data_IF_544173960979
#
_entry.id   IF_544173960979
#
_cell.length_a   1.000
_cell.length_b   1.000
_cell.length_c   1.000
_cell.angle_alpha   90.00
_cell.angle_beta   90.00
_cell.angle_gamma   90.00
#
_symmetry.space_group_name_H-M   'P 1'
#
loop_
_entity.id
_entity.type
_entity.pdbx_description
1 polymer ?
#
# COMPACT_ATOMS: atom_id res chain seq x y z
N UNK A 1 27.51 -26.48 -14.46
CA UNK A 1 26.78 -25.74 -13.56
C UNK A 1 25.50 -25.85 -14.06
N UNK A 2 24.59 -26.65 -15.61
CA UNK A 2 23.55 -27.19 -15.58
C UNK A 2 22.79 -28.59 -15.05
N UNK A 3 24.00 -29.64 -14.47
CA UNK A 3 24.23 -30.84 -14.41
C UNK A 3 23.56 -30.15 -12.63
N UNK A 4 23.98 -29.24 -12.17
CA UNK A 4 23.31 -28.96 -10.31
C UNK A 4 22.06 -28.64 -10.21
N UNK A 5 21.65 -27.68 -11.82
CA UNK A 5 20.38 -27.13 -11.80
C UNK A 5 19.14 -28.14 -12.22
N UNK A 6 19.62 -29.21 -12.80
CA UNK A 6 18.57 -29.80 -13.40
C UNK A 6 18.79 -31.41 -12.45
N UNK A 7 18.97 -31.84 -11.76
CA UNK A 7 19.21 -32.98 -10.64
C UNK A 7 18.33 -32.37 -9.34
N UNK A 8 17.50 -33.01 -8.87
CA UNK A 8 16.95 -33.15 -7.79
C UNK A 8 17.91 -33.46 -6.37
N UNK A 9 16.99 -33.12 -5.46
CA UNK A 9 18.13 -33.29 -4.40
C UNK A 9 18.58 -34.17 -3.90
N UNK A 10 17.55 -35.66 -4.33
CA UNK A 10 17.90 -36.85 -4.49
C UNK A 10 18.84 -37.30 -5.51
N UNK A 11 19.68 -37.07 -6.29
CA UNK A 11 20.64 -36.67 -7.34
C UNK A 11 19.97 -37.33 -8.96
N UNK A 12 18.52 -37.59 -8.65
CA UNK A 12 18.06 -37.90 -9.63
C UNK A 12 17.71 -36.73 -10.69
N UNK A 13 17.81 -36.63 -12.01
CA UNK A 13 17.02 -36.17 -13.28
C UNK A 13 15.63 -35.21 -13.04
N UNK A 14 15.58 -34.09 -13.16
CA UNK A 14 14.25 -33.96 -13.10
C UNK A 14 13.10 -34.26 -14.54
N UNK A 15 13.67 -34.56 -15.49
CA UNK A 15 13.51 -35.33 -16.11
C UNK A 15 13.90 -36.09 -17.06
N UNK A 16 13.68 -37.13 -18.43
CA UNK A 16 14.16 -38.02 -18.93
C UNK A 16 15.60 -36.80 -20.36
N UNK A 17 14.71 -35.91 -20.59
CA UNK A 17 15.56 -35.02 -21.62
C UNK A 17 16.59 -33.93 -20.98
N UNK A 18 16.64 -33.97 -19.34
CA UNK A 18 17.73 -33.20 -18.81
C UNK A 18 18.70 -34.42 -18.38
N UNK A 19 18.15 -35.82 -18.17
CA UNK A 19 19.30 -36.65 -17.71
C UNK A 19 19.79 -36.59 -19.58
N UNK A 20 19.45 -37.03 -20.13
CA UNK A 20 20.08 -37.02 -21.70
C UNK A 20 21.10 -36.04 -22.15
N UNK A 21 20.57 -34.67 -21.82
CA UNK A 21 21.65 -33.51 -21.46
C UNK A 21 22.78 -33.42 -20.61
N UNK A 22 22.39 -33.78 -19.28
CA UNK A 22 23.17 -34.14 -18.52
C UNK A 22 24.41 -34.94 -18.50
N UNK A 23 23.97 -36.07 -19.22
CA UNK A 23 24.83 -37.20 -19.09
C UNK A 23 25.95 -37.34 -20.19
N UNK A 24 25.44 -36.73 -21.77
CA UNK A 24 26.19 -35.78 -22.52
C UNK A 24 27.56 -34.79 -22.30
N UNK A 25 26.59 -33.91 -21.38
CA UNK A 25 27.92 -33.33 -20.73
C UNK A 25 28.54 -33.79 -19.66
N UNK A 26 28.24 -34.14 -18.91
CA UNK A 26 29.28 -35.13 -17.79
C UNK A 26 30.51 -36.19 -18.89
N UNK A 27 29.92 -36.53 -19.68
CA UNK A 27 31.17 -37.49 -20.41
C UNK A 27 31.78 -36.90 -21.18
N UNK A 28 31.29 -35.25 -22.05
CA UNK A 28 32.42 -34.22 -22.33
C UNK A 28 33.30 -33.37 -21.17
N UNK A 29 33.02 -33.77 -20.13
CA UNK A 29 33.48 -33.08 -19.44
C UNK A 29 35.02 -34.08 -18.78
N UNK A 30 34.75 -35.31 -18.35
CA UNK A 30 35.50 -36.25 -18.39
C UNK A 30 36.60 -36.49 -19.13
N UNK A 31 36.23 -36.28 -20.30
CA UNK A 31 37.43 -36.50 -21.33
C UNK A 31 38.49 -35.34 -21.48
N UNK A 32 38.55 -34.39 -20.39
CA UNK A 32 39.30 -33.14 -20.51
C UNK A 32 39.72 -32.24 -21.58
N UNK A 33 39.12 -32.52 -22.64
CA UNK A 33 39.27 -32.05 -23.58
C UNK A 33 38.43 -30.09 -23.85
N UNK A 34 37.75 -30.22 -23.01
CA UNK A 34 36.34 -28.77 -22.96
C UNK A 34 37.14 -28.17 -21.76
N UNK A 35 36.56 -26.87 -22.47
CA UNK A 35 37.34 -26.14 -20.78
C UNK A 35 35.48 -26.16 -19.73
N UNK A 36 35.95 -26.17 -18.39
CA UNK A 36 34.35 -25.84 -17.40
C UNK A 36 33.85 -24.73 -17.39
N UNK A 37 34.90 -23.47 -17.77
CA UNK A 37 35.05 -22.16 -17.80
C UNK A 37 33.46 -22.04 -19.10
N UNK A 38 32.89 -20.84 -18.88
CA UNK A 38 31.77 -20.03 -20.01
C UNK A 38 32.71 -19.77 -21.12
N UNK A 39 32.65 -20.38 -21.96
CA UNK A 39 33.14 -20.46 -23.59
C UNK A 39 32.88 -20.37 -24.48
N UNK A 40 32.74 -19.72 -25.87
CA UNK A 40 31.74 -20.21 -26.87
C UNK A 40 31.49 -21.27 -27.50
N UNK A 41 32.85 -22.50 -27.05
CA UNK A 41 32.73 -23.83 -26.97
C UNK A 41 32.64 -25.08 -26.02
N UNK A 42 31.81 -24.20 -25.00
CA UNK A 42 32.05 -24.88 -23.58
C UNK A 42 31.14 -26.51 -23.76
N UNK A 43 31.33 -27.21 -22.85
CA UNK A 43 30.39 -28.77 -23.07
C UNK A 43 29.26 -28.30 -22.92
N UNK A 44 28.62 -27.74 -22.93
CA UNK A 44 27.14 -26.76 -22.83
C UNK A 44 26.97 -26.98 -24.44
N UNK A 45 27.83 -26.21 -25.34
CA UNK A 45 27.92 -25.45 -26.49
C UNK A 45 27.94 -26.49 -27.55
N UNK A 46 28.92 -27.36 -26.99
CA UNK A 46 28.76 -28.74 -27.83
C UNK A 46 27.60 -29.66 -27.75
N UNK A 47 26.54 -29.90 -26.65
CA UNK A 47 25.64 -30.44 -26.58
C UNK A 47 24.09 -29.64 -26.92
N UNK A 48 24.03 -28.63 -26.92
CA UNK A 48 23.11 -28.05 -26.96
C UNK A 48 23.34 -26.69 -28.56
N UNK A 49 24.24 -26.82 -28.57
CA UNK A 49 24.85 -25.76 -29.84
C UNK A 49 25.37 -24.55 -29.22
N UNK A 50 25.75 -23.66 -29.82
CA UNK A 50 26.38 -22.50 -29.78
C UNK A 50 25.43 -21.31 -29.27
N UNK A 51 26.26 -20.96 -27.87
CA UNK A 51 25.11 -19.36 -27.67
C UNK A 51 24.96 -18.68 -29.09
N UNK A 52 23.69 -17.88 -28.78
CA UNK A 52 23.43 -16.36 -29.85
C UNK A 52 23.76 -15.36 -29.01
N UNK A 53 24.12 -14.49 -29.94
CA UNK A 53 23.95 -12.55 -29.76
C UNK A 53 22.77 -12.62 -28.83
N UNK A 54 22.78 -11.67 -27.82
CA UNK A 54 21.52 -11.49 -27.13
C UNK A 54 20.54 -12.10 -26.48
N UNK A 55 20.88 -13.81 -26.01
CA UNK A 55 21.07 -14.63 -25.74
C UNK A 55 21.90 -14.92 -24.57
N UNK A 56 21.66 -15.57 -23.34
CA UNK A 56 22.70 -15.90 -22.08
C UNK A 56 21.22 -17.49 -21.44
N UNK A 57 22.65 -18.41 -21.46
CA UNK A 57 22.33 -19.34 -20.69
C UNK A 57 22.56 -19.48 -19.58
N UNK A 58 21.28 -18.93 -18.97
CA UNK A 58 21.42 -18.90 -16.86
C UNK A 58 21.36 -19.89 -16.18
N UNK A 59 21.72 -20.16 -15.19
CA UNK A 59 20.87 -21.21 -14.20
C UNK A 59 19.71 -21.18 -13.42
N UNK A 60 18.68 -21.31 -14.68
CA UNK A 60 17.31 -21.30 -14.38
C UNK A 60 16.65 -19.81 -13.79
N UNK A 61 15.57 -19.77 -14.91
CA UNK A 61 15.23 -18.20 -14.70
C UNK A 61 16.31 -17.86 -16.19
N UNK A 62 15.57 -17.66 -16.88
CA UNK A 62 16.33 -16.46 -18.10
C UNK A 62 16.54 -15.57 -17.65
N UNK A 63 17.01 -14.43 -18.67
CA UNK A 63 16.83 -12.83 -18.32
C UNK A 63 15.34 -12.85 -17.21
N UNK A 64 15.11 -13.54 -16.15
CA UNK A 64 14.07 -12.59 -15.26
C UNK A 64 13.88 -11.69 -16.08
N UNK A 65 13.18 -10.81 -16.55
CA UNK A 65 12.66 -9.24 -16.67
C UNK A 65 12.94 -9.08 -15.13
N UNK A 66 13.98 -8.95 -14.12
CA UNK A 66 13.87 -8.18 -12.62
C UNK A 66 13.13 -7.06 -12.73
N UNK A 67 11.78 -7.49 -12.47
CA UNK A 67 11.02 -6.08 -12.44
C UNK A 67 12.23 -4.66 -11.43
N UNK A 68 13.53 -4.95 -11.29
CA UNK A 68 13.99 -4.01 -10.76
C UNK A 68 14.92 -3.65 -11.60
N UNK A 69 15.02 -3.06 -12.84
CA UNK A 69 15.42 -2.39 -13.46
C UNK A 69 14.00 -1.32 -14.41
N UNK A 70 13.06 -0.55 -13.91
CA UNK A 70 12.66 0.54 -13.76
C UNK A 70 13.07 1.45 -13.06
N UNK A 71 14.13 1.80 -13.20
CA UNK A 71 14.26 3.45 -12.87
C UNK A 71 14.25 4.24 -14.58
N UNK A 72 13.48 3.61 -15.02
CA UNK A 72 12.62 4.62 -16.28
C UNK A 72 11.77 5.30 -15.03
N UNK A 73 11.74 6.35 -15.19
CA UNK A 73 10.24 7.22 -14.87
C UNK A 73 9.11 6.56 -15.41
N UNK A 74 8.69 5.80 -14.98
CA UNK A 74 7.02 4.63 -15.23
C UNK A 74 6.66 6.25 -15.79
N UNK A 75 6.17 6.14 -17.40
CA UNK A 75 5.73 6.86 -17.70
C UNK A 75 4.27 6.49 -17.37
N UNK A 76 3.94 6.99 -16.04
CA UNK A 76 2.64 6.62 -16.11
C UNK A 76 1.68 8.39 -16.89
N UNK A 77 0.89 7.63 -17.59
CA UNK A 77 0.30 8.86 -19.14
C UNK A 77 0.92 10.12 -18.17
N UNK A 78 1.09 11.03 -18.60
CA UNK A 78 1.30 12.38 -17.89
C UNK A 78 -0.02 13.00 -17.54
N UNK A 79 -1.30 12.38 -18.07
CA UNK A 79 -2.38 13.00 -17.72
C UNK A 79 -2.70 12.30 -16.57
N UNK A 80 -2.44 11.00 -15.57
CA UNK A 80 -2.22 10.56 -14.73
C UNK A 80 -2.15 11.21 -13.18
N UNK A 81 -0.89 11.71 -13.58
CA UNK A 81 0.01 12.45 -12.99
C UNK A 81 -1.03 14.10 -12.51
N UNK A 82 -1.12 14.59 -13.33
CA UNK A 82 -1.85 15.50 -13.49
C UNK A 82 -2.73 15.47 -12.78
N UNK A 83 -4.24 14.23 -13.23
CA UNK A 83 -5.46 14.26 -12.92
C UNK A 83 -4.77 13.90 -11.19
N UNK A 84 -4.05 13.23 -10.15
CA UNK A 84 -3.36 12.49 -9.20
C UNK A 84 -3.66 14.46 -8.68
N UNK A 85 -2.46 15.42 -9.20
CA UNK A 85 -2.19 16.61 -8.62
C UNK A 85 -3.29 17.38 -8.69
N UNK A 86 -4.64 17.18 -9.43
CA UNK A 86 -5.47 17.89 -9.53
C UNK A 86 -6.65 17.31 -8.11
N UNK A 87 -6.49 16.24 -8.19
CA UNK A 87 -7.33 15.64 -7.07
C UNK A 87 -6.88 16.21 -5.74
N UNK A 88 -5.22 15.94 -5.74
CA UNK A 88 -4.84 16.31 -3.97
C UNK A 88 -4.96 18.08 -3.84
N UNK A 89 -5.35 18.96 -5.46
CA UNK A 89 -5.03 20.38 -4.78
C UNK A 89 -6.98 20.61 -4.62
N UNK A 90 -7.84 19.62 -5.16
CA UNK A 90 -9.11 19.94 -4.83
C UNK A 90 -9.27 19.52 -3.24
N UNK A 91 -8.70 18.32 -3.45
CA UNK A 91 -8.50 17.93 -1.39
C UNK A 91 -8.15 18.49 -0.86
N UNK A 92 -7.21 19.27 -0.94
CA UNK A 92 -6.98 20.57 -0.02
C UNK A 92 -7.82 21.63 0.52
N UNK A 93 -8.52 22.21 -1.27
CA UNK A 93 -9.19 22.98 -1.08
C UNK A 93 -10.34 22.87 0.00
N UNK A 94 -10.93 21.87 -0.30
CA UNK A 94 -12.41 21.45 0.16
C UNK A 94 -11.63 21.19 2.00
N UNK A 95 -10.45 20.60 2.48
CA UNK A 95 -10.17 20.75 3.69
C UNK A 95 -9.87 21.80 4.49
N UNK A 96 -9.55 22.98 3.31
CA UNK A 96 -9.53 24.03 4.13
C UNK A 96 -10.93 25.05 4.47
N UNK A 97 -11.84 24.41 3.41
CA UNK A 97 -13.07 25.05 3.50
C UNK A 97 -14.18 24.52 5.00
N UNK A 98 -13.71 23.47 4.98
CA UNK A 98 -14.38 22.31 6.07
C UNK A 98 -13.56 23.15 7.26
N UNK A 99 -12.74 23.17 7.43
CA UNK A 99 -11.89 24.48 8.43
C UNK A 99 -12.09 25.11 8.86
N UNK A 100 -12.52 25.76 7.85
CA UNK A 100 -13.50 27.64 8.00
C UNK A 100 -14.37 27.05 8.49
N UNK A 101 -15.46 26.38 8.41
CA UNK A 101 -16.37 26.16 8.70
C UNK A 101 -17.05 25.44 9.86
N UNK A 102 -15.68 24.66 10.02
CA UNK A 102 -15.85 24.52 11.67
C UNK A 102 -15.67 25.06 12.54
N UNK A 103 -14.65 25.73 12.19
CA UNK A 103 -14.01 27.21 13.27
C UNK A 103 -15.64 28.34 13.40
N UNK A 104 -16.35 28.15 12.29
CA UNK A 104 -17.11 29.26 12.51
C UNK A 104 -18.74 28.88 13.69
N UNK A 105 -18.68 27.61 13.17
CA UNK A 105 -19.75 26.22 13.91
C UNK A 105 -18.88 26.44 15.58
N UNK A 106 -18.01 26.44 15.79
CA UNK A 106 -17.07 26.43 17.07
C UNK A 106 -17.44 27.79 17.55
N UNK A 107 -17.45 28.59 16.94
CA UNK A 107 -17.75 30.66 17.65
C UNK A 107 -19.07 30.33 18.00
N UNK A 108 -19.56 30.11 17.41
CA UNK A 108 -21.85 30.16 17.64
C UNK A 108 -21.89 29.28 18.57
N UNK A 109 -21.59 28.01 18.97
CA UNK A 109 -21.56 27.52 20.04
C UNK A 109 -21.20 27.64 21.20
N UNK A 110 -20.09 28.35 21.16
CA UNK A 110 -19.67 29.25 22.33
C UNK A 110 -20.34 30.25 23.17
N UNK A 111 -20.86 30.65 21.94
CA UNK A 111 -21.79 31.95 21.88
C UNK A 111 -23.01 31.61 22.86
N UNK A 112 -23.72 30.56 22.13
CA UNK A 112 -24.98 30.16 22.85
C UNK A 112 -24.58 29.48 23.71
N UNK A 113 -23.08 29.03 24.27
CA UNK A 113 -23.21 28.28 25.45
C UNK A 113 -23.00 29.35 26.48
N UNK A 114 -22.67 30.51 26.41
CA UNK A 114 -22.14 31.88 27.19
C UNK A 114 -23.82 32.27 27.21
N UNK A 115 -24.66 32.80 26.66
CA UNK A 115 -26.01 32.90 26.83
C UNK A 115 -27.14 31.95 27.62
N UNK A 116 -26.81 30.86 27.06
CA UNK A 116 -27.39 29.54 28.30
C UNK A 116 -26.60 30.33 29.89
N UNK A 117 -25.44 30.23 29.90
CA UNK A 117 -24.90 29.97 31.59
C UNK A 117 -25.33 31.42 31.68
N UNK A 118 -25.57 32.53 31.31
CA UNK A 118 -26.34 33.76 31.65
C UNK A 118 -27.60 33.65 31.99
N UNK A 119 -28.64 32.75 31.04
CA UNK A 119 -29.71 32.35 31.49
C UNK A 119 -30.01 31.81 32.93
N UNK A 120 -29.11 30.80 33.16
CA UNK A 120 -28.85 29.69 34.15
C UNK A 120 -28.72 30.78 35.75
N UNK A 121 -27.75 31.74 35.24
CA UNK A 121 -27.59 32.40 36.18
C UNK A 121 -28.56 33.10 36.94
N UNK A 122 -29.67 33.96 35.55
CA UNK A 122 -30.48 34.88 36.06
C UNK A 122 -31.92 33.92 36.81
N UNK A 123 -32.04 32.56 36.25
CA UNK A 123 -33.32 32.26 36.56
C UNK A 123 -32.69 31.41 38.02
N UNK A 124 -31.69 31.02 38.09
CA UNK A 124 -31.34 31.25 39.59
C UNK A 124 -31.06 32.31 40.26
N UNK A 125 -31.16 33.05 40.17
CA UNK A 125 -31.38 34.39 40.92
C UNK A 125 -33.05 34.61 41.61
N UNK A 126 -33.61 34.71 40.42
CA UNK A 126 -35.01 34.63 40.82
C UNK A 126 -35.71 33.33 41.46
N UNK A 127 -35.29 32.49 41.38
CA UNK A 127 -35.60 31.39 42.22
C UNK A 127 -35.19 31.44 43.59
N UNK A 128 -33.97 32.03 43.98
CA UNK A 128 -33.49 32.50 45.36
C UNK A 128 -34.80 33.84 46.04
N UNK A 129 -35.10 34.73 45.08
CA UNK A 129 -35.65 35.82 45.52
C UNK A 129 -37.46 35.59 45.55
N UNK A 130 -37.64 34.21 45.70
CA UNK A 130 -39.09 33.43 45.25
C UNK A 130 -39.03 32.81 46.20
N UNK A 131 -38.11 31.94 47.46
CA UNK A 131 -38.23 31.23 48.49
C UNK A 131 -38.25 30.27 48.01
N UNK A 132 -37.32 29.53 46.94
CA UNK A 132 -37.06 28.74 46.32
C UNK A 132 -38.17 27.91 45.85
N UNK A 133 -39.38 28.35 45.16
CA UNK A 133 -40.52 27.86 44.87
C UNK A 133 -40.53 28.28 42.95
N UNK A 134 -40.81 27.19 42.53
CA UNK A 134 -40.91 27.32 40.63
C UNK A 134 -42.63 27.36 40.97
N UNK A 135 -42.97 28.43 39.77
CA UNK A 135 -44.58 28.26 38.82
C UNK A 135 -44.49 26.58 38.99
N UNK A 136 -45.32 26.07 38.85
CA UNK A 136 -46.00 24.64 38.45
C UNK A 136 -45.95 24.16 36.57
N UNK A 137 -46.17 25.35 36.17
CA UNK A 137 -45.95 25.04 34.97
C UNK A 137 -44.21 25.40 34.08
N UNK A 138 -43.61 25.83 34.94
CA UNK A 138 -42.10 26.05 34.72
C UNK A 138 -41.45 24.61 34.90
N UNK A 139 -42.05 24.22 36.21
CA UNK A 139 -41.75 22.72 36.39
C UNK A 139 -41.85 21.64 35.27
N UNK A 140 -42.69 21.47 34.86
CA UNK A 140 -43.49 20.79 34.20
C UNK A 140 -42.72 20.98 32.48
N UNK A 141 -41.99 22.15 31.93
CA UNK A 141 -41.20 22.26 31.39
C UNK A 141 -39.98 21.98 31.02
N UNK A 142 -39.42 22.14 32.63
CA UNK A 142 -38.11 21.80 32.67
C UNK A 142 -38.01 19.91 33.33
N UNK A 143 -38.96 19.24 33.35
CA UNK A 143 -39.14 17.95 33.74
C UNK A 143 -39.26 17.12 32.03
N UNK A 144 -40.20 17.91 31.25
CA UNK A 144 -40.18 17.54 29.91
C UNK A 144 -38.82 17.34 28.66
N UNK A 145 -37.82 18.61 29.45
CA UNK A 145 -36.65 18.45 28.45
C UNK A 145 -35.46 17.71 28.98
N UNK A 146 -35.64 16.95 30.31
CA UNK A 146 -34.96 16.27 31.14
C UNK A 146 -35.03 14.65 30.68
N UNK A 147 -36.25 14.35 29.76
CA UNK A 147 -37.08 13.02 29.14
C UNK A 147 -36.52 12.78 28.02
N UNK A 148 -35.43 13.47 27.23
CA UNK A 148 -35.61 13.40 25.92
C UNK A 148 -33.95 12.66 25.40
N UNK A 149 -33.16 12.60 26.27
CA UNK A 149 -31.70 12.46 26.44
C UNK A 149 -31.63 10.63 26.39
N UNK A 150 -32.57 10.19 26.24
CA UNK A 150 -32.36 8.21 26.06
C UNK A 150 -31.80 8.30 24.70
#
# INVERSE_FOLDING_TARGET
MFIMTHKKRDGSYMNDDARVVGEAVESIESQGGTSKEISVTDSLAQVLGKEHSGRVRGLGFGPCPSEIIHNTPQSTPRVQIEEYQRELTELKEVAAEQKAEITELKAEKAEDKAKIQIMENLVKYIIQQQGHTLPPEIDAQLKSLGSGAE
#
